data_IF_340735850246
#
_entry.id   IF_340735850246
#
_cell.length_a   1.000
_cell.length_b   1.000
_cell.length_c   1.000
_cell.angle_alpha   90.00
_cell.angle_beta   90.00
_cell.angle_gamma   90.00
#
_symmetry.space_group_name_H-M   'P 1'
#
loop_
_entity.id
_entity.type
_entity.pdbx_description
1 polymer ?
#
# COMPACT_ATOMS: atom_id res chain seq x y z
N UNK A 1 12.80 -97.02 42.51
CA UNK A 1 11.75 -96.82 42.94
C UNK A 1 11.56 -94.89 43.23
N UNK A 2 10.56 -94.59 42.93
CA UNK A 2 10.44 -92.87 42.30
C UNK A 2 11.27 -92.12 41.67
N UNK A 3 11.33 -91.64 40.53
CA UNK A 3 10.10 -90.00 39.80
C UNK A 3 10.89 -89.03 40.55
N UNK A 4 10.62 -88.28 38.96
CA UNK A 4 10.35 -86.25 39.11
C UNK A 4 12.05 -86.01 38.56
N UNK A 5 11.72 -84.86 37.25
CA UNK A 5 10.95 -84.32 37.22
C UNK A 5 11.49 -83.78 35.37
N UNK A 6 10.64 -83.42 34.26
CA UNK A 6 9.85 -82.13 34.21
C UNK A 6 10.62 -80.80 33.48
N UNK A 7 10.61 -81.00 32.23
CA UNK A 7 9.58 -80.02 31.35
C UNK A 7 9.80 -78.45 31.06
N UNK A 8 10.49 -78.02 30.75
CA UNK A 8 10.76 -76.32 30.60
C UNK A 8 10.98 -75.86 29.53
N UNK A 9 11.32 -75.99 28.42
CA UNK A 9 12.08 -75.66 27.07
C UNK A 9 10.91 -75.74 25.76
N UNK A 10 10.24 -75.68 25.59
CA UNK A 10 9.37 -75.99 24.21
C UNK A 10 7.96 -74.59 24.44
N UNK A 11 7.56 -74.19 25.80
CA UNK A 11 6.78 -73.43 25.40
C UNK A 11 7.26 -71.70 25.66
N UNK A 12 8.62 -71.63 26.38
CA UNK A 12 9.07 -70.09 25.98
C UNK A 12 9.54 -69.64 24.62
N UNK A 13 9.77 -70.54 23.74
CA UNK A 13 10.44 -69.79 22.27
C UNK A 13 9.21 -69.78 21.53
N UNK A 14 7.83 -70.35 21.65
CA UNK A 14 6.53 -70.15 20.72
C UNK A 14 6.09 -68.40 21.17
N UNK A 15 5.79 -67.90 21.90
CA UNK A 15 5.81 -66.46 22.44
C UNK A 15 6.47 -65.64 22.07
N UNK A 16 7.99 -66.17 22.17
CA UNK A 16 9.23 -64.76 21.82
C UNK A 16 8.85 -64.95 20.22
N UNK A 17 8.74 -65.17 19.35
CA UNK A 17 8.63 -65.55 18.02
C UNK A 17 7.36 -64.83 17.53
N UNK A 18 6.31 -64.65 18.24
CA UNK A 18 5.17 -63.79 17.98
C UNK A 18 4.97 -62.67 18.40
N UNK A 19 5.73 -62.11 19.47
CA UNK A 19 5.87 -61.16 19.97
C UNK A 19 6.81 -60.23 19.15
N UNK A 20 7.91 -60.51 18.66
CA UNK A 20 8.91 -60.14 18.03
C UNK A 20 8.08 -59.73 16.53
N UNK A 21 7.38 -60.48 15.52
CA UNK A 21 6.75 -60.21 14.57
C UNK A 21 5.57 -59.20 14.63
N UNK A 22 5.16 -59.35 15.92
CA UNK A 22 4.16 -58.17 16.25
C UNK A 22 4.58 -56.78 15.97
N UNK A 23 6.02 -56.38 17.29
CA UNK A 23 6.35 -55.21 17.31
C UNK A 23 7.05 -54.65 16.04
N UNK A 24 7.92 -55.88 14.90
CA UNK A 24 8.23 -55.27 13.90
C UNK A 24 6.97 -54.53 12.76
N UNK A 25 5.89 -55.46 12.73
CA UNK A 25 4.94 -54.60 11.90
C UNK A 25 4.75 -53.88 12.41
N UNK A 26 4.22 -53.37 13.50
CA UNK A 26 3.62 -52.01 14.15
C UNK A 26 4.53 -51.05 14.15
N UNK A 27 5.95 -51.39 14.35
CA UNK A 27 7.12 -50.19 14.20
C UNK A 27 7.09 -49.96 12.69
N UNK A 28 7.24 -51.22 11.80
CA UNK A 28 6.96 -50.48 10.53
C UNK A 28 6.31 -49.81 10.02
N UNK A 29 4.77 -50.23 10.46
CA UNK A 29 3.72 -49.17 9.85
C UNK A 29 3.42 -47.77 10.59
N UNK A 30 4.24 -47.33 11.84
CA UNK A 30 4.17 -46.00 12.14
C UNK A 30 5.73 -45.28 11.23
N UNK A 31 6.66 -45.82 11.35
CA UNK A 31 7.38 -45.52 10.94
C UNK A 31 7.45 -45.76 9.25
N UNK A 32 6.49 -46.08 8.77
CA UNK A 32 5.68 -45.91 7.17
C UNK A 32 5.35 -44.52 7.39
N UNK A 33 4.07 -44.43 8.10
CA UNK A 33 3.33 -43.34 8.10
C UNK A 33 4.20 -41.91 8.76
N UNK A 34 5.27 -42.27 9.48
CA UNK A 34 5.99 -41.09 9.55
C UNK A 34 6.88 -40.66 8.79
N UNK A 35 7.45 -41.80 7.77
CA UNK A 35 8.47 -41.90 6.36
C UNK A 35 7.55 -41.21 5.54
N UNK A 36 6.48 -41.51 5.22
CA UNK A 36 5.65 -41.16 4.09
C UNK A 36 4.70 -39.50 4.54
N UNK A 37 4.65 -39.74 5.54
CA UNK A 37 3.87 -37.72 6.07
C UNK A 37 4.72 -37.22 6.24
N UNK A 38 5.88 -36.70 6.51
CA UNK A 38 6.90 -35.99 6.80
C UNK A 38 7.49 -35.38 5.35
N UNK A 39 7.44 -35.98 4.10
CA UNK A 39 7.19 -35.46 2.95
C UNK A 39 6.35 -34.12 2.41
N UNK A 40 4.78 -34.84 2.81
CA UNK A 40 3.53 -34.13 2.63
C UNK A 40 3.29 -33.14 3.70
N UNK A 41 3.75 -33.24 5.14
CA UNK A 41 4.21 -31.75 6.13
C UNK A 41 5.13 -30.87 5.82
N UNK A 42 6.04 -31.86 5.62
CA UNK A 42 7.34 -30.28 4.90
C UNK A 42 7.05 -29.82 3.89
N UNK A 43 6.21 -30.39 2.76
CA UNK A 43 5.95 -29.40 1.61
C UNK A 43 4.90 -28.75 1.33
N UNK A 44 3.71 -29.22 2.38
CA UNK A 44 2.92 -28.31 2.96
C UNK A 44 3.63 -26.59 3.77
N UNK A 45 4.50 -27.06 4.59
CA UNK A 45 5.08 -26.27 5.52
C UNK A 45 6.12 -25.50 4.36
N UNK A 46 6.85 -25.88 3.71
CA UNK A 46 7.60 -25.41 2.69
C UNK A 46 6.65 -24.42 1.86
N UNK A 47 5.55 -25.06 1.02
CA UNK A 47 4.67 -24.00 0.67
C UNK A 47 4.06 -23.03 0.84
N UNK A 48 3.56 -23.35 2.60
CA UNK A 48 3.29 -22.38 3.34
C UNK A 48 4.27 -21.07 3.62
N UNK A 49 5.56 -21.32 4.07
CA UNK A 49 6.51 -20.56 4.17
C UNK A 49 6.76 -19.69 2.77
N UNK A 50 6.65 -20.38 1.47
CA UNK A 50 6.95 -20.08 0.31
C UNK A 50 6.08 -19.13 -0.38
N UNK A 51 4.33 -19.14 0.41
CA UNK A 51 3.40 -18.60 -0.18
C UNK A 51 3.29 -17.27 0.54
N UNK A 52 4.08 -17.62 2.26
CA UNK A 52 3.91 -16.35 3.16
C UNK A 52 5.24 -15.85 2.67
N UNK A 53 6.79 -16.11 1.97
CA UNK A 53 7.45 -15.15 1.69
C UNK A 53 7.34 -14.79 0.82
N UNK A 54 6.47 -15.15 -0.24
CA UNK A 54 5.91 -14.32 -1.84
C UNK A 54 5.33 -13.01 -1.45
N UNK A 55 4.07 -13.54 0.07
CA UNK A 55 3.44 -12.15 0.59
C UNK A 55 4.16 -11.20 0.74
N UNK A 56 4.91 -11.49 1.58
CA UNK A 56 5.93 -10.61 1.81
C UNK A 56 6.94 -9.73 1.08
N UNK A 57 6.87 -10.63 -0.31
CA UNK A 57 7.38 -9.61 -1.35
C UNK A 57 6.36 -8.54 -2.47
N UNK A 58 5.00 -9.03 -2.33
CA UNK A 58 4.12 -8.38 -3.10
C UNK A 58 3.84 -7.34 -2.29
N UNK A 59 4.20 -6.41 -3.38
CA UNK A 59 4.10 -5.01 -2.86
C UNK A 59 3.09 -4.24 -2.48
N UNK A 60 1.82 -5.09 -3.56
CA UNK A 60 0.22 -4.53 -3.22
C UNK A 60 -0.28 -4.82 -2.04
N UNK A 61 0.17 -6.14 -1.59
CA UNK A 61 -0.08 -6.77 -0.46
C UNK A 61 0.32 -5.99 1.02
N UNK A 62 1.60 -5.62 0.88
CA UNK A 62 2.11 -5.03 2.14
C UNK A 62 1.57 -3.65 2.14
N UNK A 63 1.31 -3.15 0.75
CA UNK A 63 0.46 -1.97 0.98
C UNK A 63 -1.05 -2.21 1.86
N UNK A 64 -1.69 -3.16 1.06
CA UNK A 64 -3.26 -3.38 1.49
C UNK A 64 -2.60 -3.40 3.14
N UNK A 65 -1.83 -4.21 3.84
CA UNK A 65 -1.64 -4.20 5.28
C UNK A 65 -1.76 -2.90 5.99
N UNK A 66 -0.55 -1.72 4.93
CA UNK A 66 -0.78 -0.57 6.39
C UNK A 66 -2.09 0.37 6.04
N UNK A 67 -2.84 0.22 4.99
CA UNK A 67 -3.86 0.54 4.46
C UNK A 67 -5.20 -0.08 5.78
N UNK A 68 -4.97 -1.02 5.87
CA UNK A 68 -5.40 -2.11 7.30
C UNK A 68 -5.64 -1.51 8.57
N UNK A 69 -3.87 -1.25 8.52
CA UNK A 69 -3.56 -1.04 10.23
C UNK A 69 -4.08 0.43 10.28
N UNK A 70 -3.99 1.53 9.51
CA UNK A 70 -4.26 2.75 9.19
C UNK A 70 -6.00 2.81 9.71
N UNK A 71 -6.30 2.21 9.04
CA UNK A 71 -7.78 2.46 9.00
C UNK A 71 -7.87 1.64 10.62
N UNK A 72 -7.43 0.75 11.59
CA UNK A 72 -8.23 0.56 12.51
C UNK A 72 -7.58 1.99 13.47
N UNK A 73 -6.46 1.77 13.24
CA UNK A 73 -5.42 3.15 14.51
C UNK A 73 -6.02 4.50 14.11
N UNK A 74 -6.56 5.07 12.97
CA UNK A 74 -6.76 6.59 12.52
C UNK A 74 -8.15 6.36 11.95
N UNK A 75 -8.00 6.27 10.96
CA UNK A 75 -9.34 6.58 9.70
C UNK A 75 -10.86 6.20 10.21
N UNK A 76 -11.04 4.90 11.22
CA UNK A 76 -12.12 4.29 11.48
C UNK A 76 -12.70 5.12 12.92
N UNK A 77 -12.11 6.11 13.46
CA UNK A 77 -12.29 7.22 14.95
C UNK A 77 -12.78 8.43 14.10
N UNK A 78 -13.38 9.24 14.75
CA UNK A 78 -14.30 10.29 14.27
C UNK A 78 -13.00 11.18 14.91
N UNK A 79 -13.23 12.01 14.22
CA UNK A 79 -12.84 13.94 14.27
C UNK A 79 -12.59 13.94 15.68
N UNK A 80 -11.33 14.11 16.21
CA UNK A 80 -11.28 14.63 17.96
C UNK A 80 -11.53 15.38 18.15
N UNK A 81 -12.11 16.86 17.23
CA UNK A 81 -12.46 18.15 17.39
C UNK A 81 -13.81 18.49 17.35
N UNK A 82 -14.38 17.61 16.43
CA UNK A 82 -15.95 17.73 16.13
C UNK A 82 -16.62 16.21 16.48
N UNK A 83 -15.96 15.66 16.97
CA UNK A 83 -16.65 14.40 17.00
C UNK A 83 -17.76 13.55 15.77
N UNK A 84 -17.18 14.22 14.65
CA UNK A 84 -18.04 13.66 13.45
C UNK A 84 -17.11 12.49 12.83
N UNK A 85 -17.77 11.59 12.00
CA UNK A 85 -16.96 10.76 11.42
C UNK A 85 -15.96 11.36 9.76
N UNK A 86 -15.28 11.27 9.21
CA UNK A 86 -14.46 11.47 8.38
C UNK A 86 -14.52 11.41 6.84
N UNK A 87 -16.00 12.04 6.97
CA UNK A 87 -16.49 11.82 5.52
C UNK A 87 -15.85 12.01 4.47
N UNK A 88 -15.06 13.38 4.30
CA UNK A 88 -14.53 13.27 3.52
C UNK A 88 -13.11 13.00 3.10
N UNK A 89 -12.31 12.70 4.25
CA UNK A 89 -10.88 12.06 4.84
C UNK A 89 -10.87 10.59 4.62
N UNK A 90 -11.46 9.84 4.82
CA UNK A 90 -11.71 8.37 5.05
C UNK A 90 -10.57 7.70 4.35
N UNK A 91 -11.38 6.27 5.07
CA UNK A 91 -10.14 5.29 4.11
C UNK A 91 -10.51 5.12 2.60
N UNK A 92 -11.08 5.45 2.08
CA UNK A 92 -11.75 5.26 0.40
C UNK A 92 -11.04 6.21 -0.20
N UNK A 93 -11.46 7.41 0.15
CA UNK A 93 -10.35 8.53 -0.18
C UNK A 93 -8.95 8.23 -0.46
N UNK A 94 -8.03 7.40 0.87
CA UNK A 94 -6.96 7.05 1.25
C UNK A 94 -6.34 6.21 0.25
N UNK A 95 -7.84 4.88 0.20
CA UNK A 95 -7.07 3.99 -0.41
C UNK A 95 -7.26 4.15 -2.15
N UNK A 96 -8.10 5.18 -2.56
CA UNK A 96 -7.65 5.63 -4.13
C UNK A 96 -6.13 6.59 -4.15
N UNK A 97 -6.23 7.75 -3.49
CA UNK A 97 -4.91 8.55 -3.27
C UNK A 97 -3.74 7.11 -3.46
N UNK A 98 -3.64 6.27 -2.26
CA UNK A 98 -2.79 5.16 -2.59
C UNK A 98 -2.36 4.49 -3.36
N UNK A 99 -3.31 4.16 -4.04
CA UNK A 99 -3.48 3.53 -5.83
C UNK A 99 -2.88 4.33 -6.71
N UNK A 100 -3.44 5.75 -6.69
CA UNK A 100 -2.82 6.53 -7.74
C UNK A 100 -1.79 6.79 -7.91
N UNK A 101 -0.64 6.92 -6.59
CA UNK A 101 0.45 7.26 -6.23
C UNK A 101 1.47 6.30 -7.17
N UNK A 102 1.36 5.29 -7.42
CA UNK A 102 2.14 3.87 -7.92
C UNK A 102 1.44 4.40 -9.72
N UNK A 103 0.62 4.31 -10.00
CA UNK A 103 -0.12 5.01 -11.27
C UNK A 103 0.54 6.00 -12.07
N UNK A 104 0.53 7.25 -11.33
CA UNK A 104 1.16 8.90 -11.29
C UNK A 104 2.61 8.98 -11.61
N UNK A 105 3.45 7.61 -10.79
CA UNK A 105 4.63 7.46 -10.72
C UNK A 105 5.25 6.83 -11.86
N UNK A 106 4.62 6.56 -12.68
CA UNK A 106 4.72 5.63 -14.31
C UNK A 106 4.78 6.11 -15.28
N UNK A 107 3.43 7.18 -15.25
CA UNK A 107 3.03 7.96 -15.80
C UNK A 107 3.76 9.41 -15.91
N UNK A 108 4.44 9.96 -14.79
CA UNK A 108 5.52 10.72 -14.39
C UNK A 108 6.62 10.29 -15.23
N UNK A 109 7.21 8.95 -14.72
CA UNK A 109 8.18 8.29 -15.35
C UNK A 109 8.20 8.00 -17.13
N UNK A 110 6.80 7.81 -18.06
CA UNK A 110 6.67 8.02 -19.30
C UNK A 110 6.80 9.41 -19.80
N UNK A 111 6.73 10.12 -19.39
CA UNK A 111 6.64 11.70 -20.01
C UNK A 111 7.39 12.22 -19.34
N UNK A 112 8.36 12.33 -18.79
CA UNK A 112 9.46 13.00 -18.25
C UNK A 112 10.70 11.85 -17.60
N UNK A 113 11.79 11.56 -18.65
CA UNK A 113 12.61 10.87 -18.00
C UNK A 113 13.98 11.20 -17.32
N UNK A 114 13.62 12.62 -17.31
CA UNK A 114 15.05 13.51 -16.87
C UNK A 114 14.58 13.67 -15.14
N UNK A 115 13.59 12.99 -14.38
CA UNK A 115 13.26 12.81 -13.40
C UNK A 115 13.49 12.18 -12.49
N UNK A 116 13.78 12.10 -11.03
CA UNK A 116 14.32 11.01 -9.87
C UNK A 116 13.91 9.82 -10.35
N UNK A 117 14.28 8.56 -10.11
CA UNK A 117 14.20 7.63 -10.21
C UNK A 117 14.19 6.96 -9.08
N UNK A 118 12.35 6.56 -8.27
CA UNK A 118 12.60 6.08 -7.24
C UNK A 118 12.50 4.45 -7.51
N UNK A 119 13.86 3.77 -5.79
CA UNK A 119 13.86 2.49 -6.13
C UNK A 119 12.38 1.93 -5.97
N UNK A 120 12.39 0.60 -5.62
CA UNK A 120 10.81 -0.14 -5.28
C UNK A 120 10.42 0.26 -3.71
N UNK A 121 11.55 0.62 -3.02
CA UNK A 121 11.30 0.59 -1.49
C UNK A 121 10.73 2.21 -1.05
N UNK A 122 11.57 3.07 -2.33
CA UNK A 122 11.01 4.61 -2.37
C UNK A 122 9.36 4.75 -2.41
N UNK A 123 8.89 3.92 -3.76
CA UNK A 123 7.72 3.87 -3.90
C UNK A 123 6.61 3.39 -3.26
N UNK A 124 7.25 2.14 -2.55
CA UNK A 124 6.27 1.88 -1.33
C UNK A 124 6.54 2.83 -0.12
N UNK A 125 7.40 3.88 -0.05
CA UNK A 125 7.57 4.63 1.04
C UNK A 125 6.39 6.10 1.02
N UNK A 126 6.65 6.11 -0.62
CA UNK A 126 5.41 7.22 -0.65
C UNK A 126 4.06 6.93 -1.30
N UNK A 127 4.12 5.35 -0.74
CA UNK A 127 2.51 4.97 -0.90
C UNK A 127 2.31 4.86 0.40
N UNK A 128 2.86 4.89 1.07
CA UNK A 128 2.80 4.75 2.76
C UNK A 128 2.64 6.10 3.31
N UNK A 129 2.81 7.21 2.53
CA UNK A 129 3.04 8.75 2.70
C UNK A 129 1.41 9.29 2.20
N UNK A 130 0.98 8.80 0.91
CA UNK A 130 -0.16 8.51 1.07
C UNK A 130 -1.30 8.25 2.12
N UNK A 131 -0.65 7.08 2.72
CA UNK A 131 -1.52 7.09 3.68
C UNK A 131 -1.94 7.44 4.68
N UNK A 132 -0.77 8.36 5.35
CA UNK A 132 -1.09 9.27 6.27
C UNK A 132 -1.02 10.90 5.78
N UNK A 133 -1.26 11.24 4.41
CA UNK A 133 -1.40 12.83 4.25
C UNK A 133 -2.24 13.57 4.88
N UNK A 134 -3.33 13.07 5.42
CA UNK A 134 -4.59 13.37 5.79
C UNK A 134 -4.89 12.59 7.31
N UNK A 135 -3.77 11.84 8.20
CA UNK A 135 -4.12 11.03 9.32
C UNK A 135 -4.26 12.40 10.08
N UNK A 136 -3.47 13.33 10.33
CA UNK A 136 -3.70 14.39 10.88
C UNK A 136 -4.38 15.03 11.30
N UNK A 137 -5.37 14.91 10.31
CA UNK A 137 -6.68 15.87 10.53
C UNK A 137 -7.37 15.59 11.45
N UNK A 138 -8.24 16.67 12.32
CA UNK A 138 -8.89 16.93 13.55
C UNK A 138 -10.51 17.48 13.29
N UNK A 139 -10.07 18.25 11.94
CA UNK A 139 -12.33 18.15 11.36
C UNK A 139 -11.64 18.63 10.12
N UNK A 140 -12.84 18.83 9.39
CA UNK A 140 -13.14 18.67 8.32
C UNK A 140 -13.50 20.95 8.01
N UNK A 141 -13.06 21.23 6.67
CA UNK A 141 -12.94 22.46 6.41
C UNK A 141 -12.07 23.15 5.97
N UNK A 142 -10.74 23.65 6.78
CA UNK A 142 -9.31 24.27 6.87
C UNK A 142 -8.31 23.38 6.51
N UNK A 143 -7.49 23.18 5.89
CA UNK A 143 -6.39 22.41 5.81
C UNK A 143 -5.26 23.08 6.53
N UNK A 144 -5.20 22.22 8.07
CA UNK A 144 -4.04 22.36 8.95
C UNK A 144 -3.27 21.32 9.63
N UNK A 145 -3.43 20.38 9.09
CA UNK A 145 -2.67 19.43 10.16
C UNK A 145 -1.64 18.71 9.35
N UNK A 146 -0.76 19.30 8.13
CA UNK A 146 -0.31 18.39 7.32
C UNK A 146 1.03 18.33 8.19
N UNK A 147 1.16 19.11 8.94
CA UNK A 147 2.37 19.21 9.91
C UNK A 147 2.51 17.65 10.94
N UNK A 148 1.10 17.73 11.37
CA UNK A 148 0.68 16.52 12.49
C UNK A 148 0.66 14.91 11.59
N UNK A 149 0.06 15.11 10.38
CA UNK A 149 0.26 13.92 9.32
C UNK A 149 1.79 13.76 9.26
N UNK A 150 2.77 14.43 8.98
CA UNK A 150 4.23 14.27 8.08
C UNK A 150 4.51 13.82 9.52
N UNK A 151 4.63 14.54 10.78
CA UNK A 151 5.19 13.54 12.38
C UNK A 151 4.59 12.21 12.46
N UNK A 152 3.14 11.72 12.14
CA UNK A 152 2.78 10.73 12.52
C UNK A 152 3.37 9.80 11.38
N UNK A 153 3.84 10.20 10.02
CA UNK A 153 4.20 9.23 8.98
C UNK A 153 5.82 9.07 9.38
N UNK A 154 6.67 9.97 9.83
CA UNK A 154 8.31 10.06 10.12
C UNK A 154 7.80 8.97 11.16
N UNK A 155 7.48 9.18 12.43
CA UNK A 155 7.44 7.85 13.60
C UNK A 155 7.24 6.60 13.31
N UNK A 156 6.30 6.64 12.06
CA UNK A 156 5.71 5.19 11.35
C UNK A 156 6.58 4.72 11.23
N UNK A 157 7.64 5.45 9.69
CA UNK A 157 8.53 4.98 9.54
C UNK A 157 9.67 4.47 9.67
N UNK A 158 10.42 5.36 11.18
CA UNK A 158 11.92 5.45 11.84
C UNK A 158 11.55 4.27 13.11
N UNK A 159 10.47 4.50 14.05
CA UNK A 159 9.88 3.59 14.80
C UNK A 159 9.42 2.15 14.07
N UNK A 160 8.80 1.90 13.28
CA UNK A 160 8.01 0.96 13.13
C UNK A 160 8.37 0.25 11.85
N UNK A 161 8.74 0.65 10.58
CA UNK A 161 9.38 0.36 9.48
C UNK A 161 11.12 0.16 9.75
N UNK A 162 11.80 0.57 10.45
CA UNK A 162 13.34 0.95 10.71
C UNK A 162 14.04 1.68 9.60
N UNK A 163 13.33 2.23 8.79
CA UNK A 163 13.83 3.52 7.68
C UNK A 163 14.41 4.35 7.81
N UNK A 164 15.32 4.57 7.82
CA UNK A 164 17.12 5.54 7.91
C UNK A 164 15.92 7.10 7.83
N UNK A 165 16.55 7.71 9.04
CA UNK A 165 16.19 9.13 9.23
C UNK A 165 15.70 10.31 8.13
N UNK A 166 17.16 10.10 7.56
CA UNK A 166 16.88 11.20 6.25
C UNK A 166 15.67 10.53 4.91
N UNK A 167 16.11 9.54 4.52
CA UNK A 167 14.99 9.05 3.79
C UNK A 167 13.45 9.17 4.42
N UNK A 168 13.04 9.08 6.00
CA UNK A 168 11.61 9.12 6.09
C UNK A 168 11.29 10.63 6.37
N UNK A 169 12.73 11.19 6.46
CA UNK A 169 12.33 12.96 6.55
C UNK A 169 12.00 13.11 5.02
N UNK A 170 12.69 12.69 3.72
CA UNK A 170 12.15 12.96 2.87
C UNK A 170 10.83 12.78 2.41
N UNK A 171 10.47 11.63 2.74
CA UNK A 171 8.61 11.84 2.46
C UNK A 171 7.65 12.42 3.51
N UNK A 172 8.27 12.93 4.56
CA UNK A 172 7.72 13.57 5.66
C UNK A 172 7.27 14.75 5.24
N UNK A 173 8.66 15.60 3.85
CA UNK A 173 8.46 16.77 4.17
C UNK A 173 7.76 16.60 2.62
N UNK A 174 7.73 15.61 2.05
CA UNK A 174 6.62 15.97 0.77
C UNK A 174 5.12 15.79 1.28
N UNK A 175 4.93 15.05 2.30
CA UNK A 175 3.48 15.36 2.80
C UNK A 175 3.16 16.93 3.05
N UNK A 176 4.10 17.69 3.82
CA UNK A 176 3.84 18.61 4.33
C UNK A 176 3.84 19.80 3.23
N UNK A 177 4.47 19.48 1.72
CA UNK A 177 5.04 20.59 0.87
C UNK A 177 4.50 19.98 -0.20
N UNK A 178 3.17 18.96 -0.72
CA UNK A 178 2.62 18.61 -1.38
C UNK A 178 1.63 19.92 -2.31
N UNK A 179 1.44 20.23 -1.25
CA UNK A 179 0.39 21.34 -2.22
C UNK A 179 1.64 23.07 -2.16
N UNK A 180 2.71 23.23 -1.92
CA UNK A 180 3.98 24.27 -2.22
C UNK A 180 3.54 24.83 -3.64
N UNK A 181 3.36 26.10 -3.46
CA UNK A 181 2.97 26.70 -5.23
C UNK A 181 3.74 27.44 -5.57
N UNK A 182 5.49 27.67 -5.56
CA UNK A 182 5.91 28.93 -6.10
C UNK A 182 5.47 29.68 -6.75
N UNK A 183 5.23 29.22 -8.17
CA UNK A 183 5.01 30.06 -9.03
C UNK A 183 3.45 30.67 -9.12
N UNK A 184 3.51 31.88 -8.88
CA UNK A 184 1.80 33.22 -8.95
C UNK A 184 1.12 32.34 -10.37
N UNK A 185 1.70 31.95 -11.30
CA UNK A 185 0.88 32.38 -12.66
C UNK A 185 -0.29 30.80 -12.71
N UNK A 186 0.17 29.77 -11.55
CA UNK A 186 -0.60 28.52 -11.64
C UNK A 186 -1.98 29.60 -10.98
N UNK A 187 -3.19 28.58 -11.04
CA UNK A 187 -4.21 28.56 -10.52
C UNK A 187 -4.61 27.88 -9.25
N UNK A 188 -3.82 27.02 -8.66
CA UNK A 188 -3.84 26.75 -7.36
C UNK A 188 -3.68 28.06 -6.19
N UNK A 189 -3.91 27.96 -4.96
CA UNK A 189 -3.47 29.05 -4.12
C UNK A 189 -1.81 29.02 -3.90
N UNK A 190 -1.99 30.27 -3.77
CA UNK A 190 -0.18 30.11 -3.56
C UNK A 190 0.19 29.78 -2.67
N UNK A 191 0.27 28.84 -2.18
CA UNK A 191 1.03 27.91 -0.75
C UNK A 191 2.63 28.88 -1.15
N UNK A 192 2.83 29.42 -0.62
CA UNK A 192 4.53 30.06 -0.26
C UNK A 192 4.74 29.40 1.04
N UNK A 193 4.88 28.66 1.65
CA UNK A 193 5.59 28.07 2.98
C UNK A 193 5.66 27.31 2.68
N UNK A 194 7.30 26.92 2.54
CA UNK A 194 7.75 25.75 2.58
C UNK A 194 8.77 25.24 4.09
N UNK A 195 8.11 24.04 4.27
CA UNK A 195 8.69 23.46 5.56
C UNK A 195 9.71 22.46 5.72
N UNK A 196 10.82 22.88 6.05
CA UNK A 196 11.99 22.07 6.45
C UNK A 196 11.31 21.49 7.99
N UNK A 197 12.13 19.75 7.66
CA UNK A 197 12.31 18.98 9.24
C UNK A 197 13.20 19.44 9.85
N UNK A 198 13.33 19.34 11.11
CA UNK A 198 14.48 19.30 12.29
C UNK A 198 14.68 18.04 12.85
N UNK A 199 15.74 17.23 13.23
CA UNK A 199 15.58 16.37 14.62
C UNK A 199 16.47 17.34 15.55
N UNK A 200 16.25 17.28 16.68
CA UNK A 200 16.64 17.25 18.25
C UNK A 200 16.40 16.16 19.16
N UNK A 201 17.11 15.11 18.90
CA UNK A 201 16.86 13.95 19.53
C UNK A 201 15.92 13.47 19.04
N UNK A 202 14.98 13.06 19.92
CA UNK A 202 13.67 12.40 19.58
C UNK A 202 12.19 13.63 19.12
N UNK A 203 12.32 14.74 19.63
CA UNK A 203 11.49 15.85 19.07
C UNK A 203 12.07 16.41 17.52
N UNK A 204 10.79 16.09 16.73
CA UNK A 204 10.65 16.82 15.48
C UNK A 204 9.99 18.31 15.64
N UNK A 205 10.80 18.95 15.07
CA UNK A 205 10.10 20.48 14.70
C UNK A 205 10.26 20.91 13.45
N UNK A 206 9.22 21.45 12.94
CA UNK A 206 8.90 22.06 11.35
C UNK A 206 9.21 23.40 10.91
N UNK A 207 10.48 23.86 10.41
CA UNK A 207 10.53 25.39 10.30
C UNK A 207 10.24 25.77 8.78
N UNK A 208 9.82 27.35 9.23
CA UNK A 208 8.86 27.65 7.73
C UNK A 208 9.93 28.22 6.91
N UNK A 209 10.16 28.34 6.03
CA UNK A 209 10.67 28.93 4.89
C UNK A 209 10.02 30.15 3.74
N UNK A 210 9.92 31.09 4.09
CA UNK A 210 8.85 32.18 3.33
C UNK A 210 9.28 32.59 1.99
N UNK A 211 10.73 32.30 1.31
CA UNK A 211 10.69 32.28 0.02
C UNK A 211 12.02 31.42 -0.78
N UNK A 212 11.35 30.08 -0.68
CA UNK A 212 12.26 28.77 -0.83
C UNK A 212 12.32 28.41 -1.98
N UNK A 213 13.76 28.63 -3.29
CA UNK A 213 13.35 28.97 -4.52
C UNK A 213 13.60 27.86 -4.94
N UNK A 214 13.31 26.43 -4.24
CA UNK A 214 13.56 24.80 -4.74
C UNK A 214 12.07 25.17 -5.42
N UNK A 215 11.85 23.90 -6.56
CA UNK A 215 10.72 22.99 -6.80
C UNK A 215 10.21 22.21 -6.19
N UNK A 216 8.92 21.64 -6.72
CA UNK A 216 8.13 20.74 -5.92
C UNK A 216 9.24 19.26 -6.57
N UNK A 217 9.36 18.55 -5.65
CA UNK A 217 9.88 17.33 -6.12
C UNK A 217 9.27 16.61 -6.34
N UNK A 218 9.88 15.02 -7.40
CA UNK A 218 8.89 14.42 -7.71
C UNK A 218 7.72 13.55 -6.74
N UNK A 219 8.34 13.17 -5.24
CA UNK A 219 7.03 12.70 -4.61
C UNK A 219 5.95 13.45 -4.38
N UNK A 220 6.44 15.05 -4.05
CA UNK A 220 5.58 15.47 -3.77
C UNK A 220 4.08 16.18 -4.92
N UNK A 221 4.73 15.94 -6.01
CA UNK A 221 4.03 16.44 -7.60
C UNK A 221 3.11 15.00 -7.49
N UNK A 222 3.40 13.98 -7.12
CA UNK A 222 2.90 13.00 -7.41
C UNK A 222 1.83 13.12 -6.18
N UNK A 223 2.56 13.14 -5.02
CA UNK A 223 0.95 13.13 -3.64
C UNK A 223 0.09 13.97 -4.16
N UNK A 224 0.68 15.48 -4.69
CA UNK A 224 -0.45 16.51 -5.19
C UNK A 224 -1.57 15.91 -5.95
N UNK A 225 -1.08 15.59 -6.97
CA UNK A 225 -2.39 15.09 -7.57
C UNK A 225 -2.98 13.93 -7.67
N UNK A 226 -2.07 13.03 -6.96
CA UNK A 226 -3.24 11.65 -6.45
C UNK A 226 -4.21 11.87 -5.37
N UNK A 227 -3.92 13.27 -4.65
CA UNK A 227 -4.78 14.02 -3.73
C UNK A 227 -5.85 14.84 -4.27
N UNK A 228 -5.20 15.30 -5.34
CA UNK A 228 -5.95 16.58 -6.33
C UNK A 228 -7.05 15.68 -7.17
N UNK A 229 -6.71 14.76 -7.76
CA UNK A 229 -7.31 13.91 -8.38
C UNK A 229 -8.80 13.71 -8.06
N UNK A 230 -8.57 13.14 -6.76
CA UNK A 230 -9.65 12.51 -5.96
C UNK A 230 -10.70 13.58 -5.67
N UNK A 231 -10.52 14.88 -5.72
CA UNK A 231 -11.28 15.60 -5.22
C UNK A 231 -12.51 15.86 -6.06
N UNK A 232 -12.60 15.28 -7.34
CA UNK A 232 -13.83 14.78 -8.45
C UNK A 232 -14.80 14.15 -7.61
N UNK A 233 -14.46 13.89 -6.68
CA UNK A 233 -15.98 13.32 -5.29
C UNK A 233 -16.71 13.98 -5.42
N UNK A 234 -16.07 15.54 -4.95
CA UNK A 234 -17.16 16.25 -4.68
C UNK A 234 -17.92 16.86 -5.16
N UNK A 235 -19.22 16.45 -5.21
CA UNK A 235 -20.09 16.81 -6.41
C UNK A 235 -20.80 18.13 -6.86
N UNK A 236 -21.12 18.51 -7.39
CA UNK A 236 -21.87 19.90 -7.46
C UNK A 236 -20.43 21.18 -7.89
N UNK A 237 -19.37 20.92 -7.58
CA UNK A 237 -18.02 21.75 -8.70
C UNK A 237 -17.41 20.74 -10.03
N UNK A 238 -17.77 21.61 -11.23
CA UNK A 238 -16.43 21.12 -11.99
C UNK A 238 -15.32 21.16 -12.00
N UNK A 239 -14.48 19.51 -11.68
CA UNK A 239 -13.30 19.28 -11.55
C UNK A 239 -12.52 20.39 -12.55
N UNK A 240 -11.49 21.08 -11.71
CA UNK A 240 -10.38 22.07 -12.57
C UNK A 240 -9.00 21.18 -12.61
N UNK A 241 -8.38 20.86 -14.48
CA UNK A 241 -7.54 20.10 -14.15
C UNK A 241 -5.78 20.45 -14.37
N UNK A 242 -6.03 22.21 -14.47
CA UNK A 242 -5.13 22.72 -14.12
C UNK A 242 -4.62 23.43 -12.75
N UNK A 243 -5.42 22.00 -11.96
CA UNK A 243 -4.89 22.23 -10.37
C UNK A 243 -3.49 20.87 -10.27
N UNK A 244 -4.19 20.27 -11.29
CA UNK A 244 -2.46 19.33 -11.80
C UNK A 244 -1.24 19.81 -11.90
N UNK A 245 -0.50 19.00 -11.08
CA UNK A 245 1.07 19.48 -11.93
C UNK A 245 1.81 18.20 -12.53
N UNK A 246 0.37 18.08 -14.01
CA UNK A 246 0.87 17.09 -14.71
C UNK A 246 0.94 17.42 -16.37
N UNK A 247 1.31 19.26 -16.22
CA UNK A 247 1.26 20.04 -18.03
C UNK A 247 2.30 18.87 -18.76
N UNK A 248 2.70 18.04 -18.44
CA UNK A 248 3.97 17.46 -19.59
C UNK A 248 3.09 16.01 -19.62
N UNK A 249 1.70 15.28 -19.65
CA UNK A 249 0.97 14.43 -19.82
C UNK A 249 0.57 14.29 -21.46
N UNK A 250 0.42 15.29 -21.74
CA UNK A 250 -0.61 15.74 -22.82
C UNK A 250 -1.92 15.84 -22.65
N UNK A 251 -2.48 16.08 -23.39
CA UNK A 251 -3.82 16.30 -23.02
C UNK A 251 -5.21 15.39 -23.28
N UNK A 252 -4.47 14.00 -24.40
CA UNK A 252 -5.31 13.13 -24.62
C UNK A 252 -4.77 11.87 -23.04
N UNK A 253 -3.54 11.65 -22.49
CA UNK A 253 -3.73 11.17 -21.53
C UNK A 253 -4.42 11.94 -20.26
N UNK A 254 -4.21 12.89 -20.20
CA UNK A 254 -4.53 14.08 -18.51
C UNK A 254 -5.86 13.30 -18.61
N UNK A 255 -6.81 13.39 -20.32
CA UNK A 255 -8.44 13.52 -20.02
C UNK A 255 -8.44 11.89 -19.77
N UNK A 256 -7.94 11.50 -20.38
CA UNK A 256 -8.34 9.94 -20.41
C UNK A 256 -8.29 9.64 -18.70
N UNK A 257 -6.99 9.94 -17.70
CA UNK A 257 -6.80 9.62 -16.28
C UNK A 257 -7.83 10.64 -15.23
N UNK A 258 -8.15 11.49 -16.30
CA UNK A 258 -9.30 12.27 -15.28
C UNK A 258 -10.63 11.48 -15.09
N UNK A 259 -11.07 10.98 -16.59
CA UNK A 259 -12.00 10.09 -16.66
C UNK A 259 -12.45 8.65 -16.16
N UNK A 260 -11.14 8.40 -15.86
CA UNK A 260 -11.15 6.82 -15.13
C UNK A 260 -11.51 6.29 -13.82
N UNK A 261 -10.64 8.12 -13.46
CA UNK A 261 -10.80 8.25 -11.78
C UNK A 261 -12.33 8.90 -11.63
N UNK A 262 -13.10 9.21 -12.46
CA UNK A 262 -14.29 9.75 -12.07
C UNK A 262 -15.17 8.71 -12.16
N UNK A 263 -14.80 7.60 -13.17
CA UNK A 263 -16.10 6.67 -13.30
C UNK A 263 -15.50 5.61 -12.26
N UNK A 264 -14.29 5.51 -11.31
CA UNK A 264 -14.04 4.88 -9.82
C UNK A 264 -14.62 5.31 -9.24
N UNK A 265 -14.40 6.70 -9.26
CA UNK A 265 -15.27 7.32 -7.89
C UNK A 265 -16.66 7.28 -7.97
N UNK A 266 -17.31 6.87 -8.84
CA UNK A 266 -18.57 7.13 -9.22
C UNK A 266 -19.25 5.63 -9.11
N UNK A 267 -17.87 4.38 -9.09
CA UNK A 267 -18.87 3.09 -8.61
C UNK A 267 -18.34 3.03 -7.80
N UNK A 268 -17.54 3.07 -6.73
CA UNK A 268 -17.01 2.97 -5.68
C UNK A 268 -17.87 3.94 -4.57
N UNK A 269 -18.67 4.95 -4.94
CA UNK A 269 -19.31 5.69 -4.33
C UNK A 269 -18.33 6.89 -3.50
N UNK A 270 -18.78 7.54 -3.16
CA UNK A 270 -18.24 8.72 -2.24
C UNK A 270 -19.63 8.99 -0.75
N UNK A 271 -18.71 9.51 0.06
CA UNK A 271 -19.24 9.66 1.39
C UNK A 271 -20.89 9.49 1.66
N UNK A 272 -21.88 9.87 0.57
CA UNK A 272 -22.89 9.92 0.43
C UNK A 272 -23.77 8.86 0.15
N UNK A 273 -23.60 7.71 -0.25
CA UNK A 273 -23.73 6.58 -0.56
C UNK A 273 -23.03 5.61 0.07
N UNK A 274 -23.77 5.23 1.37
CA UNK A 274 -23.54 4.12 2.26
C UNK A 274 -23.01 2.84 2.05
N UNK A 275 -22.86 1.98 0.85
CA UNK A 275 -22.94 0.56 0.26
C UNK A 275 -21.68 0.33 -0.63
N UNK A 276 -20.39 0.08 -0.77
CA UNK A 276 -19.55 -0.48 -0.90
C UNK A 276 -18.24 -1.35 0.01
N UNK A 277 -17.22 0.02 0.22
CA UNK A 277 -16.20 0.12 0.45
C UNK A 277 -15.37 1.05 1.71
N UNK A 278 -16.09 0.42 3.27
CA UNK A 278 -15.82 1.61 3.98
C UNK A 278 -14.28 1.01 5.35
N UNK A 279 -13.74 0.07 4.95
CA UNK A 279 -12.99 -0.64 6.01
C UNK A 279 -11.77 -1.00 5.78
N UNK A 280 -11.01 -1.21 6.21
CA UNK A 280 -9.23 -1.71 6.24
C UNK A 280 -9.32 -2.78 5.06
N UNK A 281 -10.06 -3.16 4.18
CA UNK A 281 -9.51 -3.88 3.13
C UNK A 281 -9.85 -2.99 1.76
N UNK A 282 -10.22 -1.63 1.77
CA UNK A 282 -10.72 -0.78 1.01
C UNK A 282 -9.54 -0.57 -0.07
N UNK A 283 -8.51 -0.75 -0.10
CA UNK A 283 -7.31 -1.01 -0.96
C UNK A 283 -7.18 -1.82 -1.58
N UNK A 284 -7.47 -3.12 -1.09
CA UNK A 284 -7.44 -4.61 -1.89
C UNK A 284 -8.86 -4.22 -2.87
N UNK A 285 -9.70 -4.16 -2.36
CA UNK A 285 -11.15 -3.70 -2.95
C UNK A 285 -10.86 -3.08 -4.18
N UNK A 286 -10.53 -1.76 -4.34
CA UNK A 286 -9.96 -1.08 -5.57
C UNK A 286 -8.88 -1.69 -6.39
N UNK A 287 -8.16 -2.19 -5.89
CA UNK A 287 -7.26 -3.07 -7.05
C UNK A 287 -7.75 -3.91 -7.47
N UNK A 288 -8.86 -4.79 -6.81
CA UNK A 288 -9.40 -5.80 -7.47
C UNK A 288 -10.75 -5.27 -8.32
N UNK A 289 -11.17 -4.20 -8.47
CA UNK A 289 -12.16 -3.45 -8.66
C UNK A 289 -11.99 -3.55 -10.08
N UNK A 290 -10.42 -2.19 -10.19
CA UNK A 290 -9.62 -2.20 -11.39
C UNK A 290 -9.38 -3.35 -12.23
N UNK A 291 -8.39 -4.45 -12.00
CA UNK A 291 -7.88 -5.54 -12.23
C UNK A 291 -9.10 -6.30 -13.31
N UNK A 292 -10.72 -6.38 -12.58
CA UNK A 292 -11.45 -6.66 -12.51
C UNK A 292 -12.37 -6.20 -13.88
N UNK A 293 -11.92 -5.09 -14.21
CA UNK A 293 -12.67 -3.79 -15.21
C UNK A 293 -11.44 -3.09 -15.97
N UNK A 294 -10.50 -3.97 -16.22
CA UNK A 294 -9.40 -3.43 -16.70
C UNK A 294 -9.88 -2.50 -17.98
N UNK A 295 -10.73 -3.46 -19.11
CA UNK A 295 -11.14 -2.64 -20.14
C UNK A 295 -11.90 -1.04 -19.95
N UNK A 296 -12.41 -0.79 -18.68
CA UNK A 296 -13.28 0.16 -18.55
C UNK A 296 -11.70 1.31 -18.06
N UNK A 297 -10.79 0.37 -17.32
CA UNK A 297 -9.65 1.33 -16.62
C UNK A 297 -8.39 1.24 -17.34
N UNK A 298 -8.16 1.38 -18.73
CA UNK A 298 -6.95 0.80 -19.11
C UNK A 298 -5.71 1.55 -18.68
N UNK A 299 -6.07 2.73 -18.34
CA UNK A 299 -4.73 3.63 -17.95
C UNK A 299 -4.17 3.25 -16.29
N UNK A 300 -5.24 3.21 -15.51
CA UNK A 300 -5.02 2.96 -13.92
C UNK A 300 -4.54 1.88 -13.96
N UNK A 301 -4.85 0.14 -14.57
CA UNK A 301 -4.69 -0.55 -14.95
C UNK A 301 -3.22 -0.52 -15.60
N UNK A 302 -2.75 -0.51 -16.33
CA UNK A 302 -1.74 -0.37 -17.55
C UNK A 302 -0.46 0.31 -16.77
N UNK A 303 -1.13 1.38 -16.32
CA UNK A 303 0.02 1.91 -15.54
C UNK A 303 0.27 1.28 -14.01
N UNK A 304 -0.48 1.36 -13.02
CA UNK A 304 -0.16 0.41 -11.97
C UNK A 304 0.92 -0.54 -12.45
N UNK A 305 0.74 -1.06 -12.93
CA UNK A 305 1.75 -2.46 -13.16
C UNK A 305 3.13 -2.59 -13.54
N UNK A 306 3.00 -0.99 -14.42
CA UNK A 306 4.30 -0.68 -15.32
C UNK A 306 4.11 -1.67 -16.44
N UNK A 307 3.21 -1.77 -16.80
CA UNK A 307 2.60 -2.32 -18.05
C UNK A 307 2.73 -2.02 -19.33
N UNK A 308 2.52 -0.59 -18.77
CA UNK A 308 3.21 0.79 -19.98
C UNK A 308 4.79 0.96 -20.08
N UNK A 309 4.93 -0.23 -20.60
CA UNK A 309 6.11 -0.17 -21.53
C UNK A 309 5.83 1.56 -22.20
N UNK A 310 6.50 2.47 -22.72
CA UNK A 310 7.05 3.17 -23.83
C UNK A 310 6.84 2.87 -25.14
N UNK A 311 5.23 2.67 -25.52
CA UNK A 311 4.52 2.31 -26.66
C UNK A 311 4.46 3.43 -27.22
N UNK A 312 5.06 3.74 -28.04
CA UNK A 312 4.46 4.64 -29.00
C UNK A 312 3.70 5.03 -29.49
N UNK A 313 2.23 4.78 -28.96
CA UNK A 313 1.05 5.13 -29.78
C UNK A 313 0.45 6.44 -29.83
N UNK A 314 1.06 7.08 -29.61
CA UNK A 314 0.75 8.19 -29.52
C UNK A 314 1.63 9.37 -30.67
N UNK A 315 2.60 8.56 -31.22
CA UNK A 315 2.85 9.59 -32.24
C UNK A 315 2.09 9.45 -33.38
N UNK A 316 1.92 9.79 -33.09
CA UNK A 316 0.93 10.70 -34.50
C UNK A 316 1.53 10.91 -35.84
N UNK A 317 0.77 9.74 -37.08
CA UNK A 317 0.63 9.12 -38.54
C UNK A 317 0.92 11.00 -38.65
N UNK A 318 2.15 11.43 -38.95
CA UNK A 318 2.43 12.35 -40.13
C UNK A 318 2.56 11.74 -41.52
N UNK A 319 1.24 11.89 -41.96
CA UNK A 319 1.83 12.13 -43.60
C UNK A 319 1.48 13.13 -43.74
#
# INVERSE_FOLDING_TARGET
MRICSVRSTLFARRFAYRAFHYRSAVHNQAFFCAVFSMPIIFAGYMAYQQKLFLKLRDHDAQIAEHVSQAYDTMYKKNYVETDAPRYFHDIRHISRVTYYVKVLYHLYRANDFTREIFSEDDLRLLQIAAIFHDAGRQADGKDYWDKESATLFYQHCVNHLHVDSARAQMFAEAILNKDFQPDPSRLSPVEKSYWKMKRFGDVIKWDCIADYPGEKTLAQRILHDADCIDIQRIGGLSFCKEYLDIDHFGSEQTESLVAEVKQLIEIQGDPFELTVFNDGTCYRQTKELIENNRDKFPLLYGAHRDDYCVAPKYSTLRF
#
